data_IF_745931391747
#
_entry.id   IF_745931391747
#
_cell.length_a   1.000
_cell.length_b   1.000
_cell.length_c   1.000
_cell.angle_alpha   90.00
_cell.angle_beta   90.00
_cell.angle_gamma   90.00
#
_symmetry.space_group_name_H-M   'P 1'
#
loop_
_entity.id
_entity.type
_entity.pdbx_description
1 polymer ?
#
# COMPACT_ATOMS: atom_id res chain seq x y z
N UNK A 1 10.30 15.18 -6.14
CA UNK A 1 9.86 14.76 -4.47
C UNK A 1 10.63 14.02 -4.01
N UNK A 2 10.23 13.47 -2.74
CA UNK A 2 11.28 12.67 -1.72
C UNK A 2 10.20 10.86 -2.42
N UNK A 3 10.86 10.13 -3.14
CA UNK A 3 9.65 8.96 -3.34
C UNK A 3 10.89 7.81 -2.86
N UNK A 4 9.66 7.09 -1.56
CA UNK A 4 10.42 5.57 -1.60
C UNK A 4 10.08 4.46 -2.58
N UNK A 5 10.92 3.87 -2.84
CA UNK A 5 10.68 2.69 -3.77
C UNK A 5 10.88 1.23 -3.35
N UNK A 6 9.73 0.55 -2.73
CA UNK A 6 10.10 -0.50 -2.53
C UNK A 6 9.89 -1.90 -3.08
N UNK A 7 11.03 -2.80 -3.41
CA UNK A 7 11.05 -3.96 -4.19
C UNK A 7 10.90 -5.55 -2.95
N UNK A 8 9.89 -6.88 -3.52
CA UNK A 8 9.44 -7.52 -2.91
C UNK A 8 10.17 -8.48 -4.42
N UNK A 9 11.42 -8.91 -4.81
CA UNK A 9 11.50 -10.03 -5.81
C UNK A 9 12.96 -10.46 -5.56
N UNK A 10 13.22 -11.77 -5.33
CA UNK A 10 14.17 -12.45 -4.87
C UNK A 10 15.22 -12.45 -6.07
N UNK A 11 14.62 -12.34 -7.21
CA UNK A 11 15.85 -12.46 -8.17
C UNK A 11 15.94 -10.74 -8.94
N UNK A 12 17.59 -10.11 -9.05
CA UNK A 12 17.75 -8.78 -9.77
C UNK A 12 17.05 -8.41 -10.75
N UNK A 13 17.73 -9.55 -11.63
CA UNK A 13 17.69 -9.44 -13.16
C UNK A 13 15.73 -9.93 -13.80
N UNK A 14 15.20 -10.13 -12.73
CA UNK A 14 13.98 -10.42 -13.03
C UNK A 14 13.02 -8.69 -13.90
N UNK A 15 11.77 -9.61 -14.20
CA UNK A 15 10.71 -8.67 -14.96
C UNK A 15 11.25 -7.68 -13.77
N UNK A 16 10.05 -7.45 -12.46
CA UNK A 16 10.14 -6.96 -11.26
C UNK A 16 11.33 -6.13 -11.16
N UNK A 17 12.61 -6.51 -10.71
CA UNK A 17 13.91 -5.67 -10.72
C UNK A 17 14.10 -4.73 -11.60
N UNK A 18 14.18 -5.07 -12.79
CA UNK A 18 14.31 -4.45 -14.07
C UNK A 18 13.19 -3.12 -14.25
N UNK A 19 11.74 -3.16 -13.72
CA UNK A 19 10.84 -2.63 -13.25
C UNK A 19 11.71 -1.39 -12.34
N UNK A 20 11.73 -2.00 -11.49
CA UNK A 20 12.40 -1.71 -9.84
C UNK A 20 13.29 -0.71 -10.57
N UNK A 21 14.38 -0.88 -10.88
CA UNK A 21 15.58 -0.06 -11.72
C UNK A 21 15.78 0.73 -12.30
N UNK A 22 14.29 0.62 -13.44
CA UNK A 22 13.71 1.63 -14.75
C UNK A 22 13.24 2.83 -13.58
N UNK A 23 12.26 2.71 -12.99
CA UNK A 23 12.06 3.62 -11.75
C UNK A 23 12.57 4.59 -11.38
N UNK A 24 13.10 4.10 -10.75
CA UNK A 24 14.65 4.38 -9.43
C UNK A 24 15.41 5.76 -10.60
N UNK A 25 15.93 4.91 -11.78
CA UNK A 25 16.40 5.89 -13.00
C UNK A 25 15.84 6.89 -13.32
N UNK A 26 14.13 6.89 -13.75
CA UNK A 26 13.23 7.46 -14.39
C UNK A 26 13.01 8.74 -13.32
N UNK A 27 13.05 8.45 -11.84
CA UNK A 27 12.81 9.14 -10.93
C UNK A 27 13.68 10.46 -10.33
N UNK A 28 14.95 9.62 -10.76
CA UNK A 28 16.15 10.41 -10.36
C UNK A 28 16.22 11.11 -11.75
N UNK A 29 16.02 10.97 -12.90
CA UNK A 29 16.64 11.79 -13.71
C UNK A 29 15.54 13.04 -13.92
N UNK A 30 14.02 12.83 -13.43
CA UNK A 30 13.01 14.02 -13.20
C UNK A 30 13.36 14.67 -12.11
N UNK A 31 14.56 14.69 -11.17
CA UNK A 31 15.53 15.16 -10.01
C UNK A 31 14.73 14.71 -8.41
N UNK A 32 14.09 13.97 -8.54
CA UNK A 32 13.39 13.14 -7.35
C UNK A 32 14.61 12.93 -6.37
N UNK A 33 14.11 12.91 -5.17
CA UNK A 33 15.30 12.29 -4.67
C UNK A 33 14.53 10.79 -4.46
N UNK A 34 15.40 9.70 -4.40
CA UNK A 34 14.70 8.43 -4.08
C UNK A 34 15.60 7.70 -3.17
N UNK A 35 14.64 6.97 -2.02
CA UNK A 35 15.65 6.36 -1.61
C UNK A 35 14.80 4.41 -1.32
N UNK A 36 15.32 3.77 -1.30
CA UNK A 36 14.90 2.26 -1.89
C UNK A 36 14.75 1.14 -0.90
N UNK A 37 14.14 0.00 -0.43
CA UNK A 37 13.57 -0.45 0.24
C UNK A 37 13.79 -2.38 -0.65
N UNK A 38 15.21 -2.56 -1.09
CA UNK A 38 14.78 -4.32 -1.99
C UNK A 38 14.94 -4.86 -0.71
N UNK A 39 13.93 -5.61 -0.41
CA UNK A 39 13.68 -6.63 1.22
C UNK A 39 14.37 -7.89 0.89
N UNK A 40 14.65 -8.03 -0.59
CA UNK A 40 15.07 -9.62 -0.38
C UNK A 40 17.16 -9.14 -0.18
N UNK A 41 17.67 -7.95 -0.76
CA UNK A 41 18.88 -7.45 -0.82
C UNK A 41 19.07 -7.15 0.38
N UNK A 42 17.95 -6.49 1.52
CA UNK A 42 17.98 -6.40 2.89
C UNK A 42 18.25 -7.15 4.00
N UNK A 43 17.55 -9.19 3.26
CA UNK A 43 17.44 -9.85 4.04
C UNK A 43 16.37 -9.47 4.57
N UNK A 44 15.04 -9.18 4.66
CA UNK A 44 14.26 -9.02 5.64
C UNK A 44 13.79 -9.55 6.06
N UNK A 45 13.69 -9.85 7.73
CA UNK A 45 12.95 -10.25 8.50
C UNK A 45 11.47 -10.03 8.38
N UNK A 46 10.71 -11.53 7.53
CA UNK A 46 9.23 -11.19 7.47
C UNK A 46 8.42 -11.73 8.80
N UNK A 47 9.28 -12.07 9.74
CA UNK A 47 8.41 -12.98 10.83
C UNK A 47 8.31 -11.80 12.09
N UNK A 48 6.60 -11.43 12.34
CA UNK A 48 6.89 -11.06 13.26
C UNK A 48 7.13 -11.82 15.15
N UNK A 49 7.80 -11.63 15.53
CA UNK A 49 7.62 -12.13 17.05
C UNK A 49 8.84 -11.99 18.10
N UNK A 50 8.95 -12.59 19.65
CA UNK A 50 9.63 -12.04 20.48
C UNK A 50 10.88 -10.91 20.19
N UNK A 51 11.62 -11.16 19.07
CA UNK A 51 13.24 -10.63 18.85
C UNK A 51 12.77 -9.12 18.58
N UNK A 52 11.76 -9.01 17.96
CA UNK A 52 11.05 -7.47 17.75
C UNK A 52 10.35 -6.90 19.06
N UNK A 53 10.34 -7.01 20.18
CA UNK A 53 10.28 -6.65 21.45
C UNK A 53 10.84 -6.69 22.48
N UNK A 54 12.00 -6.42 22.29
CA UNK A 54 13.43 -6.68 23.35
C UNK A 54 13.23 -6.58 25.07
N UNK A 55 12.16 -5.23 25.07
CA UNK A 55 12.14 -4.53 26.42
C UNK A 55 10.75 -5.77 26.97
N UNK A 56 10.30 -6.33 25.89
CA UNK A 56 9.07 -7.59 26.78
C UNK A 56 9.78 -8.36 27.75
N UNK A 57 9.35 -8.61 28.89
CA UNK A 57 9.93 -9.49 29.71
C UNK A 57 9.58 -10.89 29.44
N UNK A 58 10.55 -11.61 29.35
CA UNK A 58 10.37 -13.17 29.08
C UNK A 58 9.42 -13.80 29.25
N UNK A 59 9.03 -13.88 30.63
CA UNK A 59 7.46 -14.10 31.28
C UNK A 59 6.53 -13.87 31.10
N UNK A 60 6.40 -12.59 30.09
CA UNK A 60 5.46 -11.64 29.77
C UNK A 60 4.67 -12.56 28.64
N UNK A 61 3.64 -12.54 28.71
CA UNK A 61 2.58 -13.18 27.45
C UNK A 61 2.71 -12.10 26.14
N UNK A 62 3.00 -12.36 24.70
CA UNK A 62 3.14 -11.66 24.16
C UNK A 62 2.22 -11.38 23.03
N UNK A 63 1.56 -10.39 23.38
CA UNK A 63 0.28 -9.52 22.81
C UNK A 63 0.92 -8.54 21.52
N UNK A 64 0.92 -8.64 20.13
CA UNK A 64 1.89 -8.43 19.39
C UNK A 64 1.42 -6.71 19.07
N UNK A 65 -0.20 -6.38 19.04
CA UNK A 65 -0.09 -5.24 19.43
C UNK A 65 0.05 -4.04 20.18
N UNK A 66 -0.60 -4.58 21.37
CA UNK A 66 0.50 -3.74 22.90
C UNK A 66 1.87 -3.43 22.72
N UNK A 67 2.55 -4.81 22.25
CA UNK A 67 4.41 -4.98 22.72
C UNK A 67 4.81 -3.84 21.50
N UNK A 68 4.08 -3.43 20.33
CA UNK A 68 3.81 -3.10 19.21
C UNK A 68 3.68 -1.17 19.54
N UNK A 69 2.49 -1.29 20.05
CA UNK A 69 2.47 -0.07 20.62
C UNK A 69 3.56 0.78 21.56
N UNK A 70 3.87 -0.31 22.72
CA UNK A 70 4.84 0.39 24.02
C UNK A 70 6.35 0.35 23.29
N UNK A 71 6.61 -0.08 22.65
CA UNK A 71 7.85 -0.65 22.01
C UNK A 71 7.85 1.23 20.78
N UNK A 72 6.85 1.48 20.11
CA UNK A 72 6.81 2.59 19.51
C UNK A 72 6.68 3.88 20.95
N UNK A 73 5.88 3.35 21.42
CA UNK A 73 5.83 5.11 22.21
C UNK A 73 7.20 5.44 22.64
N UNK A 74 7.72 3.89 23.14
CA UNK A 74 9.23 4.57 24.18
C UNK A 74 10.65 4.75 23.39
N UNK A 75 10.12 4.20 21.91
CA UNK A 75 11.23 4.27 21.31
C UNK A 75 12.31 2.87 20.93
N UNK A 76 11.67 2.02 21.49
CA UNK A 76 12.36 0.71 21.34
C UNK A 76 12.00 -0.21 20.57
N UNK A 77 11.75 0.12 19.13
CA UNK A 77 11.12 -0.57 17.94
C UNK A 77 12.83 -0.91 17.83
N UNK A 78 12.90 -2.36 16.88
CA UNK A 78 13.95 -2.78 15.95
C UNK A 78 14.34 -1.45 14.84
N UNK A 79 16.01 -1.53 15.02
CA UNK A 79 16.50 -0.32 14.20
C UNK A 79 16.07 -0.86 12.46
N UNK A 80 15.50 -1.79 11.83
CA UNK A 80 15.59 -2.02 10.81
C UNK A 80 14.30 -1.94 10.69
N UNK A 81 13.39 -1.68 11.82
CA UNK A 81 12.09 -1.05 11.56
C UNK A 81 11.83 0.58 11.67
N UNK A 82 12.48 0.81 12.58
CA UNK A 82 12.96 2.38 12.39
C UNK A 82 13.73 3.27 11.52
N UNK A 83 14.27 2.43 11.05
CA UNK A 83 14.45 2.55 9.61
C UNK A 83 13.43 2.69 8.69
N UNK A 84 12.84 1.94 8.39
CA UNK A 84 11.58 1.79 7.40
C UNK A 84 10.68 2.59 8.21
N UNK A 85 10.21 2.91 8.94
CA UNK A 85 9.43 4.12 9.73
C UNK A 85 9.88 5.25 9.24
N UNK A 86 10.88 5.55 9.53
CA UNK A 86 11.98 6.86 8.66
C UNK A 86 11.60 7.46 7.39
N UNK A 87 12.15 6.03 6.39
CA UNK A 87 11.82 6.26 5.07
C UNK A 87 10.57 6.43 4.48
N UNK A 88 9.19 5.79 5.14
CA UNK A 88 8.10 6.42 5.20
C UNK A 88 7.39 7.67 5.48
N UNK A 89 7.90 8.22 6.71
CA UNK A 89 8.18 9.36 7.01
C UNK A 89 8.65 10.71 6.14
N UNK A 90 9.74 10.51 5.69
CA UNK A 90 10.95 10.91 5.20
C UNK A 90 9.97 11.34 3.33
N UNK A 91 9.07 10.05 2.98
CA UNK A 91 8.55 9.91 1.47
C UNK A 91 7.22 10.75 1.19
N UNK A 92 7.30 11.32 0.08
CA UNK A 92 5.85 12.18 0.12
C UNK A 92 5.17 11.11 -0.77
N UNK A 93 6.09 10.40 -1.75
CA UNK A 93 5.32 9.17 -2.51
C UNK A 93 6.03 7.78 -2.20
N UNK A 94 5.14 6.57 -2.29
CA UNK A 94 6.12 5.17 -2.16
C UNK A 94 5.35 4.91 -3.32
N UNK A 95 6.25 4.18 -3.60
CA UNK A 95 5.57 2.87 -5.14
C UNK A 95 6.44 1.98 -4.12
N UNK A 96 5.68 0.68 -4.93
CA UNK A 96 5.66 -0.92 -4.20
C UNK A 96 5.64 -1.88 -5.27
N UNK A 97 6.70 -2.31 -5.57
CA UNK A 97 6.93 -3.74 -6.87
C UNK A 97 7.14 -4.79 -6.28
N UNK A 98 6.05 -5.69 -6.66
CA UNK A 98 6.18 -7.31 -6.73
C UNK A 98 4.95 -7.71 -7.54
N UNK A 99 5.35 -9.05 -7.08
CA UNK A 99 4.63 -10.01 -8.34
C UNK A 99 3.61 -10.71 -7.45
N UNK A 100 2.53 -11.10 -8.15
CA UNK A 100 1.51 -11.42 -7.44
C UNK A 100 1.06 -12.43 -7.34
N UNK A 101 1.37 -13.53 -5.92
CA UNK A 101 1.74 -14.13 -5.74
C UNK A 101 0.71 -14.65 -4.53
N UNK A 102 -0.05 -15.83 -5.44
CA UNK A 102 -0.73 -16.46 -4.80
C UNK A 102 -1.99 -15.16 -4.53
N UNK A 103 -2.68 -14.79 -5.18
CA UNK A 103 -3.39 -13.38 -5.32
C UNK A 103 -2.99 -12.30 -4.44
N UNK A 104 -1.80 -12.06 -3.91
CA UNK A 104 -1.49 -11.16 -2.94
C UNK A 104 -0.03 -10.63 -2.69
N UNK A 105 0.55 -10.21 -1.96
CA UNK A 105 1.98 -9.75 -1.54
C UNK A 105 2.64 -11.03 -1.48
N UNK A 106 4.00 -10.94 -1.89
CA UNK A 106 5.30 -11.93 -0.86
C UNK A 106 4.98 -11.59 -0.28
N UNK A 107 5.22 -12.73 0.74
CA UNK A 107 5.22 -13.27 2.22
C UNK A 107 6.54 -12.20 2.83
N UNK A 108 7.43 -11.82 2.14
CA UNK A 108 8.73 -10.84 2.58
C UNK A 108 7.89 -9.42 2.80
N UNK A 109 6.79 -9.19 1.49
CA UNK A 109 6.52 -7.66 1.94
C UNK A 109 5.43 -7.50 2.33
N UNK A 110 4.70 -8.82 3.12
CA UNK A 110 3.57 -8.94 3.97
C UNK A 110 4.32 -8.54 5.67
N UNK A 111 5.29 -9.33 4.93
CA UNK A 111 6.10 -8.76 6.32
C UNK A 111 6.62 -7.91 6.65
N UNK A 112 7.32 -7.03 6.26
CA UNK A 112 7.42 -5.56 6.39
C UNK A 112 6.18 -4.84 6.67
N UNK A 113 5.29 -5.06 5.96
CA UNK A 113 3.44 -4.49 6.35
C UNK A 113 4.01 -4.94 7.89
N UNK A 114 3.14 -6.00 8.03
CA UNK A 114 3.61 -6.44 9.24
C UNK A 114 3.92 -5.64 10.65
N UNK A 115 5.46 -6.14 10.53
CA UNK A 115 6.59 -5.47 11.38
C UNK A 115 6.31 -3.53 11.06
N UNK A 116 6.48 -3.23 10.63
CA UNK A 116 6.74 -1.68 9.89
C UNK A 116 5.54 -0.90 10.70
N UNK A 117 4.33 -1.70 10.40
CA UNK A 117 3.40 -0.57 10.47
C UNK A 117 2.33 -0.65 11.70
N UNK A 118 3.25 -0.22 12.65
CA UNK A 118 3.15 -0.19 14.19
C UNK A 118 1.77 0.01 14.72
N UNK A 119 1.44 -0.27 15.82
CA UNK A 119 0.30 0.75 17.12
C UNK A 119 1.13 1.66 17.59
N UNK A 120 -0.06 2.43 17.67
CA UNK A 120 0.10 3.99 17.86
C UNK A 120 1.22 4.51 16.77
N UNK A 121 1.26 4.07 15.88
CA UNK A 121 2.33 4.95 14.56
C UNK A 121 0.97 4.75 13.46
N UNK A 122 0.94 3.48 12.58
CA UNK A 122 -0.43 3.67 11.83
C UNK A 122 -1.63 2.78 12.05
N UNK A 123 -1.48 2.85 12.91
CA UNK A 123 -3.27 1.95 13.54
C UNK A 123 -3.18 1.98 15.17
N UNK A 124 -4.56 2.58 15.65
CA UNK A 124 -4.98 2.39 17.19
C UNK A 124 -4.07 4.12 17.53
N UNK A 125 -4.42 5.20 16.62
CA UNK A 125 -4.43 6.54 16.77
C UNK A 125 -5.43 7.42 16.65
N UNK A 126 -5.70 8.05 17.28
CA UNK A 126 -6.88 9.23 17.22
C UNK A 126 -7.64 8.57 18.28
N UNK A 127 -8.68 9.51 18.15
CA UNK A 127 -9.54 9.34 19.70
C UNK A 127 -10.93 8.37 19.00
N UNK A 128 -11.53 7.52 19.96
CA UNK A 128 -12.99 7.23 19.64
C UNK A 128 -14.36 7.72 20.00
N UNK A 129 -15.56 8.09 19.58
CA UNK A 129 -16.12 8.61 20.28
C UNK A 129 -17.26 8.68 18.82
N UNK A 130 -18.62 9.37 19.18
CA UNK A 130 -19.72 8.94 18.94
C UNK A 130 -19.76 9.19 17.29
N UNK A 131 -18.45 10.03 17.23
CA UNK A 131 -18.65 10.75 15.33
C UNK A 131 -17.27 10.70 15.15
N UNK A 132 -16.23 9.54 16.30
CA UNK A 132 -15.11 9.88 15.38
C UNK A 132 -14.68 8.24 15.56
N UNK A 133 -13.44 7.15 15.15
CA UNK A 133 -13.74 6.13 15.57
C UNK A 133 -11.98 5.95 14.84
N UNK A 134 -11.11 6.64 15.81
CA UNK A 134 -9.15 6.34 14.94
C UNK A 134 -9.06 7.38 13.78
N UNK A 135 -8.09 7.65 13.60
CA UNK A 135 -7.35 8.37 12.21
C UNK A 135 -6.91 7.18 11.69
N UNK A 136 -7.85 6.88 10.55
CA UNK A 136 -7.67 5.87 9.49
C UNK A 136 -8.71 6.51 8.54
N UNK A 137 -7.95 5.11 7.32
CA UNK A 137 -9.04 5.51 6.10
C UNK A 137 -9.47 6.93 5.76
N UNK A 138 -8.20 7.34 5.06
CA UNK A 138 -8.60 8.73 4.44
C UNK A 138 -7.64 10.16 5.43
N UNK A 139 -7.55 9.42 6.75
CA UNK A 139 -6.78 9.85 7.78
C UNK A 139 -5.80 9.22 8.68
N UNK A 140 -4.74 10.08 9.09
CA UNK A 140 -3.40 9.01 9.87
C UNK A 140 -2.30 9.88 9.06
N UNK A 141 -1.23 9.02 9.94
CA UNK A 141 0.07 9.36 10.12
C UNK A 141 0.77 9.80 8.52
N UNK A 142 0.03 9.41 7.58
CA UNK A 142 0.60 9.14 5.85
C UNK A 142 -0.47 9.93 5.31
N UNK A 143 -1.61 10.81 6.07
CA UNK A 143 -2.40 11.89 5.62
C UNK A 143 -1.79 12.82 4.30
N UNK A 144 -1.59 13.14 3.28
CA UNK A 144 -1.05 14.00 2.16
C UNK A 144 0.27 13.51 1.60
N UNK A 145 0.46 12.18 1.71
CA UNK A 145 1.37 11.65 1.16
C UNK A 145 0.43 10.54 0.10
N UNK A 146 1.27 10.33 -0.94
CA UNK A 146 0.51 9.34 -1.86
C UNK A 146 1.58 7.94 -1.83
N UNK A 147 0.80 6.64 -2.58
CA UNK A 147 1.31 4.73 -3.05
C UNK A 147 0.36 4.70 -4.09
N UNK A 148 1.68 3.84 -4.45
CA UNK A 148 0.82 3.41 -6.34
C UNK A 148 1.86 2.31 -6.13
N UNK A 149 0.57 0.88 -6.09
CA UNK A 149 1.27 -0.42 -6.43
C UNK A 149 1.89 -0.84 -7.85
N UNK A 150 2.96 -1.47 -8.04
CA UNK A 150 3.26 -1.94 -9.32
C UNK A 150 3.97 -3.46 -9.37
N UNK A 151 2.72 -3.83 -9.84
CA UNK A 151 2.27 -5.74 -9.58
C UNK A 151 2.27 -6.08 -11.72
N UNK A 152 3.45 -7.59 -11.49
CA UNK A 152 3.47 -7.69 -12.17
C UNK A 152 2.66 -9.82 -12.69
N UNK A 153 1.81 -9.89 -12.98
CA UNK A 153 0.93 -11.05 -13.15
C UNK A 153 1.39 -11.91 -14.00
N UNK A 154 1.28 -13.26 -13.87
CA UNK A 154 1.77 -14.09 -14.94
C UNK A 154 0.25 -14.62 -15.74
N UNK A 155 -0.68 -14.43 -15.12
CA UNK A 155 -2.27 -14.68 -16.00
C UNK A 155 -1.88 -13.67 -16.83
N UNK A 156 -3.53 -13.89 -17.90
CA UNK A 156 -3.75 -12.95 -18.94
C UNK A 156 -4.66 -12.04 -18.13
N UNK A 157 -4.98 -10.78 -18.70
CA UNK A 157 -5.75 -9.64 -18.03
C UNK A 157 -7.76 -9.94 -18.37
N UNK A 158 -7.79 -11.05 -19.21
CA UNK A 158 -9.55 -11.02 -18.77
C UNK A 158 -9.50 -11.72 -18.06
N UNK A 159 -8.38 -12.88 -17.47
CA UNK A 159 -8.91 -13.68 -16.17
C UNK A 159 -9.11 -13.04 -15.15
N UNK A 160 -8.53 -11.61 -15.13
CA UNK A 160 -9.04 -10.60 -14.00
C UNK A 160 -9.91 -9.41 -14.07
N UNK A 161 -10.64 -9.80 -15.25
CA UNK A 161 -12.10 -8.79 -15.82
C UNK A 161 -13.31 -9.09 -14.84
N UNK A 162 -14.23 -8.26 -14.80
CA UNK A 162 -15.24 -8.61 -14.06
C UNK A 162 -16.11 -10.13 -13.94
N UNK A 163 -15.67 -10.53 -15.27
CA UNK A 163 -15.92 -12.18 -15.59
C UNK A 163 -15.13 -12.87 -15.40
N UNK A 164 -13.74 -12.84 -14.87
CA UNK A 164 -12.72 -13.57 -15.23
C UNK A 164 -12.79 -14.54 -14.21
N UNK A 165 -12.38 -15.77 -14.00
CA UNK A 165 -12.51 -16.96 -12.93
C UNK A 165 -11.25 -16.51 -11.80
N UNK A 166 -10.12 -15.26 -11.88
CA UNK A 166 -9.73 -14.99 -10.90
C UNK A 166 -10.12 -14.08 -10.10
N UNK A 167 -11.01 -13.33 -10.21
CA UNK A 167 -12.31 -11.99 -9.87
C UNK A 167 -11.27 -10.74 -10.66
N UNK A 168 -12.18 -9.45 -10.30
CA UNK A 168 -11.78 -8.45 -10.48
C UNK A 168 -10.39 -7.98 -10.26
N UNK A 169 -9.20 -7.12 -10.86
CA UNK A 169 -8.70 -6.81 -10.38
C UNK A 169 -7.97 -6.17 -8.88
N UNK A 170 -9.44 -5.25 -9.35
CA UNK A 170 -9.17 -3.95 -8.31
C UNK A 170 -9.76 -4.73 -6.84
N UNK A 171 -10.53 -5.73 -7.20
CA UNK A 171 -11.09 -6.58 -5.95
C UNK A 171 -9.96 -6.99 -5.05
N UNK A 172 -9.22 -8.08 -5.81
CA UNK A 172 -8.09 -8.82 -5.01
C UNK A 172 -6.73 -7.89 -4.93
N UNK A 173 -7.09 -6.35 -5.08
CA UNK A 173 -5.84 -5.15 -4.44
C UNK A 173 -6.48 -4.57 -3.57
N UNK A 174 -8.04 -4.43 -3.50
CA UNK A 174 -8.54 -3.69 -2.34
C UNK A 174 -8.07 -3.70 -0.99
N UNK A 175 -7.64 -5.52 -0.59
CA UNK A 175 -7.38 -5.57 0.88
C UNK A 175 -5.62 -4.51 1.14
N UNK A 176 -5.26 -3.96 0.06
CA UNK A 176 -3.75 -3.22 -0.01
C UNK A 176 -3.94 -2.12 -0.25
N UNK A 177 -4.64 -1.87 -1.38
CA UNK A 177 -5.05 -0.43 -1.74
C UNK A 177 -5.60 0.03 -0.42
N UNK A 178 -6.84 -0.24 0.02
CA UNK A 178 -7.97 0.36 1.00
C UNK A 178 -7.13 -0.27 2.19
N UNK A 179 -7.01 -1.47 2.58
CA UNK A 179 -6.73 -1.83 3.78
C UNK A 179 -5.70 -1.76 4.12
N UNK A 180 -3.99 -1.74 3.63
CA UNK A 180 -3.13 -1.34 3.74
C UNK A 180 -2.35 -0.02 3.70
N UNK A 181 -3.42 0.80 2.35
CA UNK A 181 -2.13 1.99 2.35
C UNK A 181 -3.26 2.86 2.76
N UNK A 182 -4.85 3.02 2.14
CA UNK A 182 -5.52 3.99 2.27
C UNK A 182 -5.70 3.85 4.24
N UNK A 183 -5.38 3.43 4.37
CA UNK A 183 -6.22 3.09 6.27
C UNK A 183 -4.81 4.12 6.99
N UNK A 184 -3.54 4.05 6.81
CA UNK A 184 -3.03 5.06 7.51
C UNK A 184 -2.88 6.32 6.85
N UNK A 185 -4.11 6.37 6.10
CA UNK A 185 -3.88 7.96 5.19
C UNK A 185 -3.49 7.97 3.77
N UNK A 186 -2.94 6.94 3.01
CA UNK A 186 -2.03 7.65 1.37
C UNK A 186 -3.16 7.81 1.02
N UNK A 187 -3.23 9.08 -0.08
CA UNK A 187 -3.67 9.05 -1.29
C UNK A 187 -3.34 7.81 -1.78
N UNK A 188 -4.19 7.13 -2.67
CA UNK A 188 -3.93 5.67 -3.19
C UNK A 188 -4.28 6.06 -4.42
N UNK A 189 -3.00 5.77 -5.44
CA UNK A 189 -3.16 5.55 -6.77
C UNK A 189 -3.37 4.25 -7.94
N UNK A 190 -4.52 4.52 -8.85
CA UNK A 190 -4.82 3.30 -9.40
C UNK A 190 -3.27 2.76 -9.61
N UNK A 191 -2.82 1.28 -9.42
CA UNK A 191 -2.23 0.08 -9.47
C UNK A 191 -1.30 0.72 -10.58
N UNK A 192 -0.39 -0.02 -11.04
CA UNK A 192 0.20 -0.15 -12.33
C UNK A 192 0.19 -2.09 -12.45
N UNK A 193 -0.49 -2.52 -13.76
CA UNK A 193 -0.66 -3.71 -13.65
C UNK A 193 -0.07 -4.31 -14.69
N UNK A 194 0.74 -5.13 -14.59
CA UNK A 194 1.36 -5.83 -16.35
C UNK A 194 1.34 -7.08 -16.46
N UNK A 195 0.28 -7.74 -17.36
CA UNK A 195 0.12 -9.12 -17.48
C UNK A 195 1.02 -9.61 -18.09
N UNK A 196 0.90 -11.38 -17.82
CA UNK A 196 1.50 -12.35 -18.91
C UNK A 196 2.88 -12.17 -18.46
N UNK A 197 3.50 -11.45 -17.82
CA UNK A 197 4.69 -11.16 -17.53
C UNK A 197 5.72 -12.89 -17.91
N UNK A 198 5.41 -13.49 -17.94
CA UNK A 198 5.75 -15.20 -17.76
C UNK A 198 6.38 -15.16 -19.53
N UNK A 199 5.70 -14.37 -20.39
CA UNK A 199 5.97 -14.32 -22.12
C UNK A 199 6.21 -13.18 -22.43
N UNK A 200 6.34 -12.36 -21.98
CA UNK A 200 6.82 -11.59 -22.21
C UNK A 200 8.58 -10.90 -22.98
N UNK A 201 8.97 -10.75 -24.51
CA UNK A 201 9.81 -10.87 -24.63
C UNK A 201 10.43 -9.06 -24.17
N UNK A 202 11.49 -9.06 -24.93
CA UNK A 202 12.32 -7.89 -24.69
C UNK A 202 11.43 -6.32 -25.30
N UNK A 203 10.54 -6.64 -26.48
CA UNK A 203 9.90 -5.42 -26.95
C UNK A 203 8.73 -5.42 -25.97
N UNK A 204 8.22 -6.51 -25.38
CA UNK A 204 6.89 -6.16 -24.43
C UNK A 204 6.91 -5.51 -23.24
N UNK A 205 8.62 -6.13 -22.47
CA UNK A 205 9.25 -5.31 -21.61
C UNK A 205 8.99 -4.33 -21.70
N UNK A 206 9.69 -3.70 -23.00
CA UNK A 206 9.90 -2.07 -23.39
C UNK A 206 8.92 -1.18 -23.53
N UNK A 207 7.81 -1.97 -23.80
CA UNK A 207 6.72 -1.65 -23.86
C UNK A 207 5.61 -1.19 -22.26
N UNK A 208 5.79 -2.20 -21.62
CA UNK A 208 5.09 -1.60 -20.69
C UNK A 208 6.37 -0.90 -19.34
N UNK A 209 7.56 -0.99 -19.83
CA UNK A 209 8.34 -0.12 -18.74
C UNK A 209 8.14 1.75 -19.67
N UNK A 210 8.09 1.57 -20.48
CA UNK A 210 7.79 3.43 -21.53
C UNK A 210 6.26 3.66 -20.10
N UNK A 211 5.57 2.62 -20.49
CA UNK A 211 3.88 2.96 -20.15
C UNK A 211 3.87 3.14 -18.61
N UNK A 212 4.83 2.37 -17.42
CA UNK A 212 5.25 3.07 -16.19
C UNK A 212 6.04 4.26 -16.52
N UNK A 213 7.00 4.57 -17.30
CA UNK A 213 7.92 5.83 -17.63
C UNK A 213 6.99 6.77 -17.45
N UNK A 214 5.70 7.08 -18.33
CA UNK A 214 4.77 7.90 -18.71
C UNK A 214 4.17 8.35 -17.84
N UNK A 215 3.85 7.01 -16.79
CA UNK A 215 2.85 7.45 -15.20
C UNK A 215 4.08 8.22 -14.35
N UNK A 216 5.13 7.78 -14.38
CA UNK A 216 6.54 8.42 -13.45
C UNK A 216 6.45 9.73 -13.80
N UNK A 217 6.35 10.15 -14.81
CA UNK A 217 6.71 11.67 -15.64
C UNK A 217 5.16 12.74 -15.04
N UNK A 218 3.94 11.91 -14.60
CA UNK A 218 2.82 12.59 -14.08
C UNK A 218 2.45 12.20 -12.79
N UNK A 219 3.19 11.69 -12.05
CA UNK A 219 2.78 11.06 -10.89
C UNK A 219 1.99 12.35 -9.75
N UNK A 220 2.26 13.65 -10.22
CA UNK A 220 1.94 14.67 -9.07
C UNK A 220 0.74 14.80 -9.98
N UNK A 221 -0.31 14.43 -11.23
CA UNK A 221 -1.44 14.51 -11.80
C UNK A 221 -2.25 13.44 -11.65
N UNK A 222 -2.06 12.17 -11.79
CA UNK A 222 -2.80 10.79 -11.34
C UNK A 222 -3.42 11.22 -9.85
N UNK A 223 -5.10 11.40 -10.61
CA UNK A 223 -5.81 11.28 -9.41
C UNK A 223 -6.20 10.00 -8.79
N UNK A 224 -6.31 10.07 -7.68
CA UNK A 224 -5.96 9.14 -6.43
C UNK A 224 -8.06 8.01 -6.54
N UNK A 225 -7.47 6.93 -6.36
CA UNK A 225 -9.07 6.14 -6.56
C UNK A 225 -9.68 6.89 -4.83
N UNK A 226 -11.26 7.15 -5.24
CA UNK A 226 -11.67 7.91 -4.49
C UNK A 226 -12.30 7.86 -3.54
N UNK A 227 -11.62 6.80 -3.01
CA UNK A 227 -12.07 5.78 -1.48
C UNK A 227 -12.91 6.78 -0.48
N UNK A 228 -14.13 6.45 -0.17
CA UNK A 228 -15.06 7.47 1.15
C UNK A 228 -13.97 7.45 2.02
N UNK A 229 -14.08 8.90 2.83
CA UNK A 229 -13.31 8.89 4.18
C UNK A 229 -14.71 8.27 5.54
N UNK A 230 -13.48 7.53 6.24
CA UNK A 230 -14.38 7.09 7.80
C UNK A 230 -14.83 7.98 8.07
N UNK A 231 -14.26 9.03 8.95
CA UNK A 231 -14.90 9.65 9.61
C UNK A 231 -15.78 11.26 8.61
N UNK A 232 -15.73 11.05 7.11
CA UNK A 232 -16.12 12.06 6.50
C UNK A 232 -17.52 11.82 6.41
N UNK A 233 -18.17 11.38 7.11
CA UNK A 233 -19.94 11.60 7.11
C UNK A 233 -20.48 10.61 6.58
N UNK A 234 -20.03 9.44 5.48
CA UNK A 234 -20.79 8.97 4.40
C UNK A 234 -21.12 7.70 5.27
N UNK A 235 -20.25 6.71 6.63
CA UNK A 235 -20.83 5.96 7.14
C UNK A 235 -21.23 6.67 8.48
N UNK A 236 -22.28 5.12 8.97
CA UNK A 236 -22.89 5.51 10.58
C UNK A 236 -21.82 5.41 11.57
N UNK A 237 -21.67 6.20 12.40
CA UNK A 237 -20.92 5.96 13.74
C UNK A 237 -21.67 5.11 14.58
N UNK A 238 -21.11 4.60 15.64
CA UNK A 238 -20.01 3.43 15.12
C UNK A 238 -19.81 2.46 14.60
N UNK A 239 -21.04 1.98 14.04
CA UNK A 239 -20.91 0.69 13.39
C UNK A 239 -19.99 0.47 11.95
N UNK A 240 -19.44 1.65 11.55
CA UNK A 240 -18.92 1.57 10.26
C UNK A 240 -19.08 1.11 9.34
N UNK A 241 -20.77 1.22 9.08
CA UNK A 241 -21.63 0.79 8.00
C UNK A 241 -21.83 2.19 7.36
N UNK A 242 -21.86 1.79 5.57
CA UNK A 242 -22.36 2.81 4.73
C UNK A 242 -23.45 2.89 5.24
N UNK A 243 -23.88 4.51 4.75
CA UNK A 243 -25.55 4.78 5.19
C UNK A 243 -25.81 4.57 3.85
N UNK A 244 -27.62 4.21 3.88
CA UNK A 244 -28.26 3.60 2.74
C UNK A 244 -28.31 4.73 1.61
N UNK A 245 -28.46 4.17 0.74
CA UNK A 245 -28.43 5.59 -0.74
C UNK A 245 -27.25 6.11 -1.13
N UNK A 246 -25.91 5.85 -0.28
CA UNK A 246 -24.72 6.19 -0.92
C UNK A 246 -23.88 5.23 -1.51
N UNK A 247 -24.15 4.12 -1.87
CA UNK A 247 -23.59 2.66 -2.31
C UNK A 247 -22.96 2.96 -3.58
N UNK A 248 -23.88 4.04 -4.76
CA UNK A 248 -23.71 3.86 -6.17
C UNK A 248 -24.33 3.04 -6.91
N UNK A 249 -24.61 3.29 -8.00
CA UNK A 249 -25.49 2.58 -8.88
C UNK A 249 -24.96 0.88 -9.05
N UNK A 250 -25.50 -0.24 -8.70
CA UNK A 250 -25.44 -1.12 -8.71
C UNK A 250 -24.24 -1.95 -8.03
N UNK A 251 -23.44 -0.66 -7.42
CA UNK A 251 -22.32 -1.29 -6.34
C UNK A 251 -22.80 -2.04 -4.99
N UNK A 252 -21.56 -3.13 -4.95
CA UNK A 252 -21.99 -4.36 -4.10
C UNK A 252 -20.21 -4.80 -3.43
N UNK A 253 -20.47 -4.97 -2.53
CA UNK A 253 -18.72 -5.91 -1.62
C UNK A 253 -17.89 -4.07 -1.74
N UNK A 254 -16.86 -4.57 -2.52
CA UNK A 254 -16.09 -3.10 -2.29
C UNK A 254 -16.11 -1.97 -3.08
N UNK A 255 -17.03 -2.21 -4.24
CA UNK A 255 -17.28 -0.91 -4.99
C UNK A 255 -17.80 0.02 -4.15
N UNK A 256 -19.07 -0.18 -3.26
CA UNK A 256 -19.55 0.59 -2.33
C UNK A 256 -18.41 1.74 -1.71
N UNK A 257 -17.42 1.33 -1.70
CA UNK A 257 -16.20 2.15 -0.75
C UNK A 257 -15.38 3.21 -1.70
N UNK A 258 -15.89 3.20 -2.91
CA UNK A 258 -15.14 4.33 -3.91
C UNK A 258 -16.57 5.30 -4.21
N UNK A 259 -16.49 6.52 -4.56
CA UNK A 259 -17.29 7.41 -4.79
C UNK A 259 -17.14 7.71 -6.21
N UNK A 260 -18.54 7.67 -7.04
CA UNK A 260 -18.94 7.96 -8.61
C UNK A 260 -18.16 9.42 -8.30
N UNK A 261 -17.19 9.25 -9.33
CA UNK A 261 -16.58 10.77 -9.96
C UNK A 261 -17.51 11.83 -10.32
N UNK A 262 -19.17 11.45 -10.31
CA UNK A 262 -19.83 12.91 -10.20
C UNK A 262 -20.39 13.41 -8.99
N UNK A 263 -20.05 12.52 -7.89
CA UNK A 263 -20.99 13.67 -6.45
C UNK A 263 -19.71 14.70 -5.82
N UNK A 264 -18.91 14.54 -6.62
CA UNK A 264 -18.36 16.29 -6.35
C UNK A 264 -18.69 17.23 -6.88
N UNK A 265 -20.42 17.80 -5.93
CA UNK A 265 -20.67 19.83 -6.35
C UNK A 265 -22.18 19.21 -5.50
N UNK A 266 -21.79 19.82 -4.33
CA UNK A 266 -23.40 20.29 -3.76
C UNK A 266 -23.30 20.31 -2.08
N UNK A 267 -22.40 20.77 -2.06
CA UNK A 267 -23.13 22.02 -0.73
C UNK A 267 -22.00 23.14 -0.33
#
# INVERSE_FOLDING_TARGET
MKVLVVLAHPEPQSFNGSLFQMSVNELEAQGHQVQTSDLYSMKWKSEIDRTDFPNLSTDARLKVAYASRDSYKTGNLTEDVKTEQEKLLWADMVLIHFPLWWYTMPAILKGWVERVFSMGFTYGVGEHSEKHYGDRYGEGVFAGKRAMLVVTIGGREEHYSARGIAGHIDDLLYPINHGVLYYPGFQVLPSHVVYQTDRLDQAGFEKEAETLREKLRHLDTIEPIPYRPQNGGDYEMPTLTLKPGLEGKNATGFSIHIRDSGAAEGK
#
